data_IF_018309568775
#
_entry.id   IF_018309568775
#
_cell.length_a   1.000
_cell.length_b   1.000
_cell.length_c   1.000
_cell.angle_alpha   90.00
_cell.angle_beta   90.00
_cell.angle_gamma   90.00
#
_symmetry.space_group_name_H-M   'P 1'
#
loop_
_entity.id
_entity.type
_entity.pdbx_description
1 polymer ?
#
# COMPACT_ATOMS: atom_id res chain seq x y z
N UNK A 1 -17.16 -23.38 3.20
CA UNK A 1 -17.94 -21.98 3.41
C UNK A 1 -17.08 -20.94 3.33
N UNK A 2 -17.16 -19.63 2.72
CA UNK A 2 -16.64 -18.59 3.17
C UNK A 2 -16.78 -18.07 4.69
N UNK A 3 -15.87 -17.95 5.37
CA UNK A 3 -16.04 -17.15 6.92
C UNK A 3 -16.37 -15.69 6.48
N UNK A 4 -17.34 -15.55 7.13
CA UNK A 4 -18.00 -14.26 7.29
C UNK A 4 -17.15 -12.91 7.68
N UNK A 5 -16.74 -12.34 7.28
CA UNK A 5 -15.23 -11.15 7.10
C UNK A 5 -16.37 -10.35 8.10
N UNK A 6 -16.19 -9.96 9.29
CA UNK A 6 -16.66 -8.60 9.40
C UNK A 6 -15.88 -7.61 9.58
N UNK A 7 -16.33 -6.10 9.26
CA UNK A 7 -15.40 -4.93 9.38
C UNK A 7 -14.24 -5.09 8.33
N UNK A 8 -14.88 -5.26 6.74
CA UNK A 8 -13.83 -5.47 5.62
C UNK A 8 -12.32 -4.40 5.76
N UNK A 9 -11.68 -4.66 5.48
CA UNK A 9 -9.94 -3.55 5.80
C UNK A 9 -9.52 -3.61 4.17
N UNK A 10 -10.64 -3.41 4.15
CA UNK A 10 -10.20 -3.13 1.99
C UNK A 10 -11.40 -2.89 1.25
N UNK A 11 -11.35 -3.14 -0.14
CA UNK A 11 -12.29 -2.83 -0.63
C UNK A 11 -12.53 -3.93 -2.07
N UNK A 12 -13.20 -4.00 -2.95
CA UNK A 12 -13.22 -4.86 -4.03
C UNK A 12 -12.05 -4.50 -5.25
N UNK A 13 -11.86 -4.51 -5.92
CA UNK A 13 -11.18 -4.59 -6.85
C UNK A 13 -11.04 -3.09 -8.28
N UNK A 14 -12.34 -2.71 -8.18
CA UNK A 14 -12.89 -1.52 -8.42
C UNK A 14 -12.13 -0.29 -7.56
N UNK A 15 -12.34 -0.73 -6.04
CA UNK A 15 -11.74 0.47 -5.20
C UNK A 15 -10.20 0.40 -5.10
N UNK A 16 -9.67 -0.70 -5.72
CA UNK A 16 -8.14 -0.27 -5.27
C UNK A 16 -7.58 -0.22 -6.58
N UNK A 17 -8.27 -0.19 -7.89
CA UNK A 17 -7.62 0.28 -9.29
C UNK A 17 -8.38 1.62 -9.27
N UNK A 18 -9.36 2.36 -8.60
CA UNK A 18 -9.32 3.53 -8.34
C UNK A 18 -8.63 4.23 -7.39
N UNK A 19 -8.25 4.16 -6.10
CA UNK A 19 -7.32 4.79 -5.45
C UNK A 19 -5.66 5.04 -6.46
N UNK A 20 -5.79 3.84 -6.85
CA UNK A 20 -4.25 4.09 -7.39
C UNK A 20 -4.27 4.51 -8.86
N UNK A 21 -5.06 4.56 -9.77
CA UNK A 21 -5.82 5.59 -10.63
C UNK A 21 -5.51 6.87 -10.60
N UNK A 22 -6.14 7.54 -9.03
CA UNK A 22 -6.67 8.71 -8.47
C UNK A 22 -5.04 9.42 -8.18
N UNK A 23 -4.23 8.61 -7.98
CA UNK A 23 -2.79 8.40 -7.69
C UNK A 23 -1.59 8.58 -8.66
N UNK A 24 -1.93 8.86 -10.13
CA UNK A 24 -1.57 8.77 -11.03
C UNK A 24 -1.30 9.84 -11.43
N UNK A 25 0.09 10.93 -11.67
CA UNK A 25 0.16 11.89 -12.62
C UNK A 25 -0.79 11.93 -14.07
N UNK A 26 -1.55 13.04 -13.99
CA UNK A 26 -2.43 13.36 -15.44
C UNK A 26 -3.18 11.88 -16.08
N UNK A 27 -3.75 11.17 -14.82
CA UNK A 27 -4.71 10.05 -15.36
C UNK A 27 -6.08 10.23 -14.77
N UNK A 28 -7.12 9.81 -15.35
CA UNK A 28 -8.31 10.32 -15.39
C UNK A 28 -8.91 9.04 -15.08
N UNK A 29 -9.41 8.83 -14.37
CA UNK A 29 -10.48 7.52 -14.09
C UNK A 29 -12.07 7.43 -14.61
N UNK A 30 -12.26 6.79 -15.56
CA UNK A 30 -13.88 7.06 -15.58
C UNK A 30 -14.30 5.74 -15.34
N UNK A 31 -15.51 5.90 -14.58
CA UNK A 31 -15.91 4.70 -14.09
C UNK A 31 -17.49 4.14 -14.88
N UNK A 32 -17.36 2.75 -15.11
CA UNK A 32 -18.68 2.44 -16.00
C UNK A 32 -18.98 1.26 -15.23
N UNK A 33 -20.14 1.80 -14.24
CA UNK A 33 -20.83 1.05 -13.43
C UNK A 33 -22.12 2.11 -13.03
N UNK A 34 -23.27 1.24 -11.53
CA UNK A 34 -24.06 2.41 -11.19
C UNK A 34 -23.18 3.70 -10.08
N UNK A 35 -24.07 4.15 -9.96
CA UNK A 35 -23.41 5.64 -9.63
C UNK A 35 -22.89 5.56 -7.99
N UNK A 36 -23.51 4.41 -7.39
CA UNK A 36 -22.98 4.05 -5.43
C UNK A 36 -22.26 3.94 -5.59
N UNK A 37 -21.05 3.20 -6.56
CA UNK A 37 -19.66 2.16 -6.52
C UNK A 37 -18.63 3.41 -6.34
N UNK A 38 -18.65 4.29 -7.67
CA UNK A 38 -17.83 5.74 -7.30
C UNK A 38 -17.67 6.32 -6.20
N UNK A 39 -18.82 7.15 -5.62
CA UNK A 39 -18.60 7.74 -4.52
C UNK A 39 -17.94 7.13 -3.28
N UNK A 40 -19.02 5.49 -3.00
CA UNK A 40 -18.37 4.96 -1.58
C UNK A 40 -17.08 4.38 -1.66
N UNK A 41 -16.75 3.99 -2.80
CA UNK A 41 -15.15 3.34 -3.01
C UNK A 41 -14.02 5.01 -2.57
N UNK A 42 -14.56 5.67 -3.15
CA UNK A 42 -13.92 6.84 -3.21
C UNK A 42 -13.41 7.54 -1.51
N UNK A 43 -15.14 7.46 -0.95
CA UNK A 43 -14.82 7.91 0.52
C UNK A 43 -14.49 6.98 1.35
N UNK A 44 -14.45 5.53 1.11
CA UNK A 44 -13.89 4.83 1.89
C UNK A 44 -12.48 4.64 2.32
N UNK A 45 -11.45 5.00 0.78
CA UNK A 45 -10.00 5.47 0.67
C UNK A 45 -9.64 6.76 1.65
N UNK A 46 -10.58 7.84 1.09
CA UNK A 46 -10.44 9.10 1.55
C UNK A 46 -10.73 8.75 3.21
N UNK A 47 -11.28 8.69 3.76
CA UNK A 47 -11.74 8.32 4.94
C UNK A 47 -10.35 7.16 6.13
N UNK A 48 -10.28 6.01 5.00
CA UNK A 48 -9.48 5.04 5.61
C UNK A 48 -7.58 5.07 5.94
N UNK A 49 -7.47 5.97 4.60
CA UNK A 49 -6.10 6.34 4.73
C UNK A 49 -5.73 7.56 5.67
N UNK A 50 -6.17 7.69 6.65
CA UNK A 50 -5.76 8.73 7.66
C UNK A 50 -6.22 10.10 7.33
N UNK A 51 -7.62 10.51 7.16
CA UNK A 51 -8.10 11.51 6.77
C UNK A 51 -7.75 12.32 5.76
N UNK A 52 -6.78 11.88 4.97
CA UNK A 52 -6.67 12.06 3.12
C UNK A 52 -7.40 12.36 2.69
N UNK A 53 -8.44 13.68 2.61
CA UNK A 53 -9.09 13.46 1.52
C UNK A 53 -9.07 13.02 -0.21
N UNK A 54 -9.63 11.52 0.00
CA UNK A 54 -9.70 11.49 -1.45
C UNK A 54 -10.01 12.40 -2.66
N UNK A 55 -9.49 13.46 -2.53
CA UNK A 55 -9.92 14.44 -3.30
C UNK A 55 -11.06 14.96 -3.72
N UNK A 56 -11.95 14.88 -2.72
CA UNK A 56 -13.23 15.55 -2.87
C UNK A 56 -13.16 17.24 -3.10
N UNK A 57 -12.19 17.92 -2.21
CA UNK A 57 -12.12 19.27 -2.04
C UNK A 57 -10.70 19.57 -2.75
N UNK A 58 -10.30 18.37 -3.52
CA UNK A 58 -8.72 18.50 -4.00
C UNK A 58 -8.73 18.33 -5.76
N UNK A 59 -10.23 18.23 -6.04
CA UNK A 59 -10.29 18.41 -7.57
C UNK A 59 -10.16 17.30 -8.11
N UNK A 60 -9.60 16.05 -7.32
CA UNK A 60 -10.21 14.49 -7.63
C UNK A 60 -11.66 14.13 -8.77
N UNK A 61 -12.01 13.91 -9.94
CA UNK A 61 -13.03 13.97 -10.52
C UNK A 61 -13.33 12.19 -10.59
N UNK A 62 -14.29 11.65 -10.08
CA UNK A 62 -14.52 10.30 -10.50
C UNK A 62 -15.81 10.19 -12.01
N UNK A 63 -15.43 10.68 -13.01
CA UNK A 63 -16.84 10.64 -14.03
C UNK A 63 -17.20 9.29 -14.18
N UNK A 64 -18.91 9.29 -14.04
CA UNK A 64 -19.04 7.86 -13.86
C UNK A 64 -20.75 7.24 -14.41
N UNK A 65 -20.55 6.43 -15.68
CA UNK A 65 -21.63 6.32 -16.88
C UNK A 65 -23.05 5.90 -15.92
N UNK A 66 -22.90 5.87 -14.54
CA UNK A 66 -24.45 5.71 -14.09
C UNK A 66 -24.99 4.96 -14.34
N UNK A 67 -24.65 3.63 -14.49
CA UNK A 67 -26.31 2.98 -15.52
C UNK A 67 -27.32 2.53 -14.52
N UNK A 68 -28.56 2.85 -15.25
CA UNK A 68 -29.17 2.66 -14.67
C UNK A 68 -30.50 1.21 -15.17
N UNK A 69 -31.40 0.88 -14.65
CA UNK A 69 -32.11 0.00 -15.35
C UNK A 69 -32.53 -0.60 -16.46
N UNK A 70 -31.98 0.71 -17.65
CA UNK A 70 -32.50 0.95 -18.82
C UNK A 70 -31.34 0.05 -19.75
N UNK A 71 -29.95 0.72 -19.04
CA UNK A 71 -28.43 0.08 -19.60
C UNK A 71 -28.78 -1.47 -19.01
N UNK A 72 -29.30 -1.67 -18.10
CA UNK A 72 -29.11 -3.14 -17.55
C UNK A 72 -29.88 -4.09 -18.55
N UNK A 73 -31.13 -3.83 -19.39
CA UNK A 73 -31.65 -4.16 -20.26
C UNK A 73 -31.31 -4.26 -21.48
N UNK A 74 -31.09 -3.20 -21.67
CA UNK A 74 -30.18 -2.92 -23.49
C UNK A 74 -29.20 -2.90 -23.52
N UNK A 75 -27.92 -2.71 -22.69
CA UNK A 75 -26.19 -2.92 -22.50
C UNK A 75 -25.89 -1.27 -22.60
N UNK A 76 -25.13 -0.86 -21.77
CA UNK A 76 -24.21 0.70 -21.36
C UNK A 76 -23.45 1.14 -22.44
N UNK A 77 -23.03 0.20 -23.25
CA UNK A 77 -21.84 0.64 -24.07
C UNK A 77 -21.95 2.08 -24.96
N UNK A 78 -23.40 2.34 -25.01
CA UNK A 78 -24.15 3.88 -25.63
C UNK A 78 -23.62 4.73 -24.64
N UNK A 79 -24.01 4.67 -23.17
CA UNK A 79 -23.86 5.39 -22.09
C UNK A 79 -22.43 5.53 -22.23
N UNK A 80 -21.67 4.49 -21.90
CA UNK A 80 -20.10 4.58 -21.65
C UNK A 80 -19.37 5.52 -23.05
N UNK A 81 -20.11 5.68 -23.91
CA UNK A 81 -19.27 5.96 -24.78
C UNK A 81 -19.50 7.76 -24.94
N UNK A 82 -21.13 7.53 -24.76
CA UNK A 82 -21.32 9.25 -24.12
C UNK A 82 -20.37 9.32 -22.99
N UNK A 83 -20.46 9.01 -22.03
CA UNK A 83 -19.33 8.99 -20.78
C UNK A 83 -18.26 9.61 -21.08
N UNK A 84 -17.48 8.72 -22.38
CA UNK A 84 -16.12 9.12 -22.51
C UNK A 84 -15.77 10.03 -23.14
N UNK A 85 -16.73 10.71 -24.42
CA UNK A 85 -16.70 12.08 -24.87
C UNK A 85 -16.66 13.44 -23.86
N UNK A 86 -17.92 13.18 -23.24
CA UNK A 86 -17.97 14.07 -21.76
C UNK A 86 -16.56 14.33 -21.36
N UNK A 87 -16.06 13.10 -20.80
CA UNK A 87 -14.97 13.65 -19.82
C UNK A 87 -13.99 13.94 -20.65
N UNK A 88 -13.67 13.51 -22.10
CA UNK A 88 -12.17 14.07 -22.61
C UNK A 88 -12.78 15.72 -23.46
N UNK A 89 -14.14 16.04 -23.29
CA UNK A 89 -14.22 17.48 -23.32
C UNK A 89 -13.87 18.40 -22.12
N UNK A 90 -14.24 17.69 -20.54
CA UNK A 90 -14.48 18.62 -19.67
C UNK A 90 -13.41 18.48 -18.82
N UNK A 91 -12.44 17.49 -18.86
CA UNK A 91 -11.12 17.34 -17.94
C UNK A 91 -9.87 16.85 -18.77
N UNK A 92 -9.27 17.67 -18.31
CA UNK A 92 -8.01 17.24 -18.97
C UNK A 92 -6.55 16.34 -18.46
N UNK A 93 -6.24 15.08 -18.92
CA UNK A 93 -5.38 13.61 -18.96
C UNK A 93 -4.91 13.50 -19.79
N UNK A 94 -3.78 13.19 -19.52
CA UNK A 94 -2.89 12.79 -20.62
C UNK A 94 -3.37 11.35 -20.96
N UNK A 95 -3.97 10.62 -20.03
CA UNK A 95 -4.46 9.50 -20.18
C UNK A 95 -5.83 9.30 -19.26
N UNK A 96 -6.98 8.63 -20.04
CA UNK A 96 -8.18 8.21 -19.55
C UNK A 96 -8.30 6.30 -19.45
N UNK A 97 -8.89 5.95 -18.31
CA UNK A 97 -8.78 4.75 -17.73
C UNK A 97 -10.40 4.24 -17.39
N UNK A 98 -10.59 3.72 -18.19
CA UNK A 98 -12.30 2.94 -17.90
C UNK A 98 -12.13 1.88 -17.13
N UNK A 99 -12.70 2.41 -15.69
CA UNK A 99 -12.42 1.37 -15.46
C UNK A 99 -13.86 0.48 -14.63
N UNK A 100 -14.37 -1.31 -15.00
CA UNK A 100 -15.58 -1.48 -14.97
C UNK A 100 -15.81 -2.13 -13.72
N UNK A 101 -16.92 -1.79 -13.41
CA UNK A 101 -18.24 -2.87 -12.13
C UNK A 101 -18.78 -3.94 -12.24
N UNK A 102 -19.03 -4.15 -11.75
CA UNK A 102 -20.03 -5.56 -11.08
C UNK A 102 -20.79 -5.46 -12.39
N UNK A 103 -21.83 -4.55 -12.09
CA UNK A 103 -23.33 -4.49 -13.08
C UNK A 103 -22.85 -4.45 -14.73
N UNK A 104 -22.22 -3.41 -14.92
CA UNK A 104 -22.06 -3.41 -16.20
C UNK A 104 -20.77 -4.72 -17.12
N UNK A 105 -20.43 -5.41 -16.21
CA UNK A 105 -19.48 -7.22 -16.82
C UNK A 105 -20.48 -7.97 -16.63
N UNK A 106 -22.07 -8.02 -15.45
CA UNK A 106 -22.44 -8.98 -15.81
C UNK A 106 -23.48 -9.07 -16.91
N UNK A 107 -23.88 -7.67 -17.36
CA UNK A 107 -24.81 -7.25 -18.59
C UNK A 107 -23.87 -7.97 -19.87
N UNK A 108 -22.72 -7.99 -20.15
CA UNK A 108 -21.76 -7.80 -21.03
C UNK A 108 -21.43 -6.94 -21.58
N UNK A 109 -21.46 -5.73 -21.07
CA UNK A 109 -20.70 -4.81 -21.37
C UNK A 109 -19.55 -4.66 -22.35
N UNK A 110 -18.87 -4.31 -23.66
CA UNK A 110 -17.74 -4.39 -23.94
C UNK A 110 -17.03 -3.32 -23.76
N UNK A 111 -16.81 -2.90 -22.76
CA UNK A 111 -16.15 -1.60 -22.31
C UNK A 111 -14.69 -1.48 -23.12
N UNK A 112 -14.05 -2.57 -23.54
CA UNK A 112 -12.76 -2.63 -24.27
C UNK A 112 -13.00 -2.03 -25.67
N UNK A 113 -13.67 -2.32 -26.08
CA UNK A 113 -14.19 -2.32 -27.61
C UNK A 113 -14.50 -1.09 -27.52
N UNK A 114 -15.39 -0.49 -26.85
CA UNK A 114 -15.87 0.97 -26.69
C UNK A 114 -14.62 1.93 -26.54
N UNK A 115 -13.56 1.54 -25.34
CA UNK A 115 -12.30 2.33 -25.35
C UNK A 115 -11.14 2.56 -26.45
N UNK A 116 -11.22 1.49 -27.32
CA UNK A 116 -10.81 1.21 -28.55
C UNK A 116 -10.71 2.00 -29.75
N UNK A 117 -12.41 1.97 -29.79
CA UNK A 117 -12.35 2.59 -30.97
C UNK A 117 -12.20 4.78 -30.51
N UNK A 118 -11.90 4.67 -29.27
CA UNK A 118 -11.67 6.25 -28.93
C UNK A 118 -9.91 6.12 -29.50
N UNK A 119 -9.07 5.06 -29.32
CA UNK A 119 -7.72 4.82 -28.86
C UNK A 119 -7.32 4.11 -30.85
N UNK A 120 -8.25 3.60 -32.00
CA UNK A 120 -7.89 3.98 -32.82
C UNK A 120 -8.38 5.39 -33.69
N UNK A 121 -9.05 6.53 -32.89
CA UNK A 121 -8.79 7.67 -33.35
C UNK A 121 -7.52 8.70 -32.62
N UNK A 122 -6.84 8.14 -32.50
CA UNK A 122 -5.64 8.63 -31.63
C UNK A 122 -5.65 9.28 -30.37
N UNK A 123 -6.67 9.11 -30.01
CA UNK A 123 -7.05 9.79 -27.97
C UNK A 123 -7.04 8.58 -26.83
N UNK A 124 -6.12 8.69 -26.20
CA UNK A 124 -5.76 8.08 -25.38
C UNK A 124 -6.69 7.46 -24.12
N UNK A 125 -7.64 6.49 -24.31
CA UNK A 125 -8.53 5.88 -23.30
C UNK A 125 -8.18 4.15 -23.40
N UNK A 126 -8.13 3.88 -22.80
CA UNK A 126 -7.91 2.72 -22.19
C UNK A 126 -8.76 1.85 -21.26
N UNK A 127 -9.23 0.18 -21.30
CA UNK A 127 -10.33 -0.28 -20.38
C UNK A 127 -9.31 -1.25 -19.24
N UNK A 128 -9.68 -1.24 -18.47
CA UNK A 128 -9.72 -2.51 -17.46
C UNK A 128 -11.20 -3.12 -16.66
N UNK A 129 -10.92 -4.47 -16.64
CA UNK A 129 -12.02 -4.42 -15.70
C UNK A 129 -11.95 -5.23 -14.65
N UNK A 130 -12.26 -4.69 -14.15
CA UNK A 130 -12.00 -4.78 -12.24
C UNK A 130 -13.61 -4.64 -11.66
N UNK A 131 -14.40 -6.21 -11.53
CA UNK A 131 -15.42 -6.20 -10.93
C UNK A 131 -14.88 -6.84 -9.46
N UNK A 132 -15.53 -6.88 -8.51
CA UNK A 132 -15.58 -7.53 -7.13
C UNK A 132 -15.29 -9.24 -7.36
N UNK A 133 -16.12 -9.65 -8.00
CA UNK A 133 -15.79 -11.44 -8.11
C UNK A 133 -14.13 -11.42 -8.89
N UNK A 134 -13.50 -10.14 -9.26
CA UNK A 134 -11.94 -10.39 -9.84
C UNK A 134 -10.95 -10.73 -8.51
N UNK A 135 -11.76 -10.03 -7.25
CA UNK A 135 -10.68 -10.05 -6.04
C UNK A 135 -10.94 -8.53 -4.89
N UNK A 136 -10.14 -8.49 -4.19
CA UNK A 136 -10.03 -7.63 -3.82
C UNK A 136 -9.50 -6.17 -4.43
N UNK A 137 -8.86 -5.05 -3.23
CA UNK A 137 -8.06 -3.84 -3.63
C UNK A 137 -6.96 -4.05 -4.20
N UNK A 138 -5.99 -4.96 -3.71
CA UNK A 138 -4.97 -5.37 -4.25
C UNK A 138 -4.85 -5.96 -5.96
N UNK A 139 -5.40 -6.97 -5.65
CA UNK A 139 -6.07 -7.43 -7.27
C UNK A 139 -6.57 -6.12 -8.18
N UNK A 140 -7.37 -5.13 -7.70
CA UNK A 140 -7.45 -4.11 -8.35
C UNK A 140 -6.45 -3.29 -8.65
N UNK A 141 -5.37 -3.03 -8.05
CA UNK A 141 -4.24 -2.79 -8.02
C UNK A 141 -3.17 -3.19 -9.09
N UNK A 142 -3.37 -4.73 -9.40
CA UNK A 142 -2.36 -5.38 -10.05
C UNK A 142 -2.80 -5.17 -11.39
N UNK A 143 -4.34 -5.30 -11.34
CA UNK A 143 -5.13 -5.21 -12.91
C UNK A 143 -4.70 -4.08 -13.43
N UNK A 144 -5.06 -2.92 -12.68
CA UNK A 144 -4.38 -1.60 -13.42
C UNK A 144 -2.45 -1.65 -13.85
N UNK A 145 -1.39 -2.10 -12.80
CA UNK A 145 -0.71 -2.17 -13.16
C UNK A 145 -0.52 -3.29 -14.80
N UNK A 146 -0.95 -4.21 -14.53
CA UNK A 146 -0.88 -4.55 -16.01
C UNK A 146 -1.66 -4.28 -17.47
N UNK A 147 -3.01 -3.82 -16.79
CA UNK A 147 -3.24 -2.98 -18.09
C UNK A 147 -2.56 -1.60 -18.70
N UNK A 148 -2.19 -0.87 -17.44
CA UNK A 148 -1.20 0.28 -17.48
C UNK A 148 0.56 -0.22 -18.37
N UNK A 149 0.99 -1.33 -17.85
CA UNK A 149 2.40 -1.43 -18.16
C UNK A 149 2.58 -2.28 -19.09
N UNK A 150 1.85 -3.51 -19.00
CA UNK A 150 1.99 -4.45 -19.73
C UNK A 150 1.46 -4.78 -20.92
N UNK A 151 0.13 -4.04 -21.26
CA UNK A 151 -0.98 -4.33 -21.86
C UNK A 151 -0.77 -2.62 -22.97
N UNK A 152 -0.70 -1.46 -22.40
CA UNK A 152 -1.11 -0.18 -23.21
C UNK A 152 0.72 0.02 -23.16
N UNK A 153 1.61 0.14 -22.55
CA UNK A 153 2.93 1.14 -22.90
C UNK A 153 3.75 -0.32 -23.90
N UNK A 154 4.45 0.33 -24.89
CA UNK A 154 5.29 -0.40 -25.64
C UNK A 154 6.18 -0.49 -25.34
N UNK A 155 6.77 -1.61 -25.47
CA UNK A 155 8.57 -2.07 -25.51
C UNK A 155 9.23 -0.83 -25.69
N UNK A 156 10.65 -0.79 -24.76
CA UNK A 156 11.79 0.08 -25.05
C UNK A 156 12.80 -0.46 -25.83
N UNK A 157 13.65 -0.03 -26.58
CA UNK A 157 14.55 -1.30 -26.33
C UNK A 157 15.75 -0.38 -25.90
N UNK A 158 16.17 1.10 -25.25
CA UNK A 158 16.38 1.55 -24.61
C UNK A 158 16.34 1.19 -23.04
N UNK A 159 17.71 1.63 -22.51
CA UNK A 159 17.56 1.17 -21.32
C UNK A 159 18.63 2.18 -20.53
N UNK A 160 18.21 2.93 -19.23
CA UNK A 160 18.58 3.46 -18.41
C UNK A 160 19.14 2.77 -17.42
N UNK A 161 20.44 2.87 -17.00
CA UNK A 161 21.61 2.18 -16.14
C UNK A 161 20.71 2.98 -14.72
N UNK A 162 20.79 3.44 -14.58
CA UNK A 162 20.55 4.46 -13.26
C UNK A 162 18.64 4.49 -13.23
N UNK A 163 17.98 3.99 -14.03
CA UNK A 163 16.58 3.70 -13.60
C UNK A 163 15.55 3.19 -13.09
N UNK A 164 15.33 2.70 -11.61
CA UNK A 164 14.64 2.23 -11.17
C UNK A 164 13.29 2.48 -11.37
N UNK A 165 11.99 1.34 -11.61
CA UNK A 165 10.65 1.32 -11.21
C UNK A 165 10.92 0.31 -9.41
N UNK A 166 9.62 1.14 -8.69
CA UNK A 166 8.93 1.15 -7.60
C UNK A 166 7.40 0.55 -8.00
N UNK A 167 7.03 -0.91 -7.89
CA UNK A 167 5.95 -1.78 -7.35
C UNK A 167 5.58 -2.24 -6.03
N UNK A 168 4.19 -2.86 -5.91
CA UNK A 168 3.46 -3.24 -4.44
C UNK A 168 3.69 -2.41 -3.45
N UNK A 169 3.38 -1.08 -3.04
CA UNK A 169 3.24 -0.12 -2.46
C UNK A 169 1.78 0.09 -3.02
N UNK A 170 0.63 -0.27 -2.22
CA UNK A 170 -0.55 0.13 -2.72
C UNK A 170 -1.28 1.88 -2.48
N UNK A 171 -1.22 2.26 -3.53
CA UNK A 171 -2.00 3.75 -3.08
C UNK A 171 -3.05 3.84 -2.07
N UNK A 172 -3.58 4.51 -0.91
CA UNK A 172 -4.60 4.35 -0.26
C UNK A 172 -4.58 3.50 1.12
N UNK A 173 -4.19 1.97 0.29
CA UNK A 173 -4.66 0.91 1.31
C UNK A 173 -3.39 0.68 1.91
N UNK A 174 -1.97 0.73 1.14
CA UNK A 174 -0.96 1.31 1.94
C UNK A 174 -1.18 2.67 2.92
N UNK A 175 -1.54 2.99 4.11
CA UNK A 175 -1.83 4.70 4.30
C UNK A 175 -0.35 5.49 4.27
N UNK A 176 0.46 4.63 4.34
CA UNK A 176 1.64 5.77 4.78
C UNK A 176 2.61 6.01 3.49
N UNK A 177 2.20 5.64 2.19
CA UNK A 177 2.24 5.20 0.74
C UNK A 177 3.13 6.52 0.18
N UNK A 178 2.81 7.65 0.41
CA UNK A 178 2.48 8.89 0.06
C UNK A 178 4.60 8.95 0.13
N UNK A 179 4.80 9.02 2.00
CA UNK A 179 5.68 9.47 2.98
C UNK A 179 7.05 8.24 2.60
N UNK A 180 7.10 7.39 2.39
CA UNK A 180 7.20 6.36 1.91
C UNK A 180 8.06 5.71 0.26
N UNK A 181 7.17 6.27 -0.29
CA UNK A 181 7.93 6.38 -1.84
C UNK A 181 8.29 7.83 -1.84
N UNK A 182 8.03 8.61 -1.45
CA UNK A 182 9.63 10.04 -1.01
C UNK A 182 10.47 9.55 -0.27
N UNK A 183 10.65 8.55 0.28
CA UNK A 183 11.73 8.47 1.33
C UNK A 183 12.51 7.04 0.55
N UNK A 184 12.07 6.49 -0.25
CA UNK A 184 12.82 5.59 -1.26
C UNK A 184 12.95 6.20 -2.28
N UNK A 185 12.69 7.53 -3.03
CA UNK A 185 13.35 8.56 -3.83
C UNK A 185 14.15 9.40 -3.39
N UNK A 186 14.07 9.66 -2.04
CA UNK A 186 15.46 10.29 -1.93
C UNK A 186 16.59 9.81 -1.31
N UNK A 187 16.36 8.34 -0.79
CA UNK A 187 17.32 7.64 -0.74
C UNK A 187 18.44 6.89 -1.99
N UNK A 188 17.42 6.44 -3.38
CA UNK A 188 17.82 6.10 -4.52
C UNK A 188 18.38 7.41 -5.24
N UNK A 189 18.02 8.59 -4.84
CA UNK A 189 18.52 10.05 -5.43
C UNK A 189 19.99 9.60 -5.10
N UNK A 190 20.45 9.67 -3.27
CA UNK A 190 21.44 9.82 -2.75
C UNK A 190 22.70 8.83 -3.63
N UNK A 191 21.96 7.40 -3.91
CA UNK A 191 22.65 6.45 -4.99
C UNK A 191 22.68 6.33 -6.22
N UNK A 192 22.54 8.06 -6.66
CA UNK A 192 22.51 8.38 -7.87
C UNK A 192 21.19 7.50 -9.29
N UNK A 193 20.63 6.97 -8.43
CA UNK A 193 19.66 6.18 -9.08
C UNK A 193 18.09 7.33 -9.58
N UNK A 194 17.76 7.61 -10.40
CA UNK A 194 16.45 7.81 -10.59
C UNK A 194 15.37 6.76 -10.51
N UNK A 195 14.14 7.36 -9.12
CA UNK A 195 13.26 6.44 -9.03
C UNK A 195 11.94 6.34 -9.17
N UNK A 196 11.12 5.76 -10.41
CA UNK A 196 10.03 6.01 -10.97
C UNK A 196 9.39 5.02 -9.95
N UNK A 197 8.29 5.98 -8.95
CA UNK A 197 7.39 5.72 -7.75
C UNK A 197 6.55 5.38 -8.50
N UNK A 198 5.86 6.64 -9.50
CA UNK A 198 4.16 6.66 -9.87
C UNK A 198 3.57 7.22 -9.36
N UNK A 199 3.04 7.07 -7.90
CA UNK A 199 1.95 7.71 -7.02
C UNK A 199 2.34 8.67 -5.66
N UNK A 200 3.77 9.36 -6.10
CA UNK A 200 4.15 10.16 -5.05
C UNK A 200 4.04 11.77 -6.06
N UNK A 201 3.94 12.66 -5.22
CA UNK A 201 3.39 13.58 -5.65
C UNK A 201 4.45 14.67 -6.99
N UNK A 202 5.68 13.77 -6.58
CA UNK A 202 6.60 14.69 -7.62
C UNK A 202 6.98 13.94 -8.90
N UNK A 203 6.10 13.00 -8.72
CA UNK A 203 6.49 12.11 -9.99
C UNK A 203 5.33 12.82 -11.45
N UNK A 204 5.43 12.40 -12.28
CA UNK A 204 4.75 13.01 -13.84
C UNK A 204 4.27 12.38 -14.72
N UNK A 205 3.58 12.21 -15.48
CA UNK A 205 3.45 11.27 -16.49
C UNK A 205 4.53 10.59 -17.38
N UNK A 206 5.20 11.52 -17.53
CA UNK A 206 7.13 10.83 -17.97
C UNK A 206 7.29 9.77 -17.34
N UNK A 207 6.95 9.62 -16.31
CA UNK A 207 7.69 8.19 -15.35
C UNK A 207 6.66 7.21 -15.51
N UNK A 208 5.69 7.38 -15.98
CA UNK A 208 4.77 6.41 -16.39
C UNK A 208 5.29 6.05 -17.82
N UNK A 209 5.79 6.45 -18.79
CA UNK A 209 5.86 6.27 -20.44
C UNK A 209 7.66 5.92 -20.08
N UNK A 210 8.12 6.39 -19.20
CA UNK A 210 9.68 5.92 -18.97
C UNK A 210 9.99 4.33 -18.44
N UNK A 211 9.01 3.92 -17.64
CA UNK A 211 8.62 3.02 -16.98
C UNK A 211 9.37 1.60 -18.01
N UNK A 212 9.25 0.90 -19.06
CA UNK A 212 10.44 0.34 -19.94
C UNK A 212 12.02 0.23 -20.09
N UNK A 213 11.95 1.46 -19.94
CA UNK A 213 13.80 2.04 -19.73
C UNK A 213 14.46 1.67 -18.79
N UNK A 214 13.61 1.46 -17.59
CA UNK A 214 14.18 0.87 -16.33
C UNK A 214 15.29 -0.27 -16.74
N UNK A 215 15.79 -0.08 -15.57
CA UNK A 215 16.85 -1.06 -15.40
C UNK A 215 16.82 -2.22 -14.76
N UNK A 216 15.95 -1.65 -13.63
CA UNK A 216 15.30 -2.76 -12.48
C UNK A 216 14.25 -2.20 -12.16
N UNK A 217 13.19 -3.68 -11.69
CA UNK A 217 11.78 -3.18 -11.35
C UNK A 217 11.76 -3.92 -9.69
N UNK A 218 11.55 -3.12 -8.69
CA UNK A 218 11.71 -3.70 -7.09
C UNK A 218 10.37 -3.21 -7.01
N UNK A 219 10.15 -4.39 -5.85
CA UNK A 219 8.11 -4.94 -6.09
C UNK A 219 8.22 -5.03 -4.54
N UNK A 220 8.05 -3.99 -3.58
CA UNK A 220 7.83 -4.18 -2.04
C UNK A 220 6.71 -4.76 -1.72
N UNK A 221 6.53 -6.12 -2.24
CA UNK A 221 5.76 -6.97 -1.15
C UNK A 221 5.63 -8.99 -1.99
N UNK A 222 5.91 -9.42 -0.66
CA UNK A 222 6.05 -10.71 -1.48
C UNK A 222 4.97 -11.28 -1.50
N UNK A 223 3.95 -11.05 -1.40
CA UNK A 223 2.67 -11.67 -1.23
C UNK A 223 1.84 -10.98 -3.27
N UNK A 224 2.15 -9.93 -3.30
CA UNK A 224 1.28 -9.20 -4.37
C UNK A 224 2.60 -8.96 -5.78
N UNK A 225 2.16 -8.96 -6.81
CA UNK A 225 2.68 -8.27 -8.25
C UNK A 225 3.91 -9.31 -8.86
N UNK A 226 4.00 -10.47 -7.96
CA UNK A 226 4.95 -11.26 -9.01
C UNK A 226 4.78 -11.81 -9.88
N UNK A 227 3.29 -12.12 -10.76
CA UNK A 227 3.01 -12.44 -12.18
C UNK A 227 2.60 -10.96 -12.81
N UNK A 228 2.68 -9.67 -12.39
CA UNK A 228 2.96 -8.33 -12.59
C UNK A 228 4.66 -8.03 -13.53
N UNK A 229 5.21 -8.59 -12.67
CA UNK A 229 6.21 -8.00 -12.98
C UNK A 229 6.96 -9.44 -13.63
N UNK A 230 6.69 -10.45 -13.69
CA UNK A 230 7.34 -11.67 -14.56
C UNK A 230 6.84 -11.39 -16.09
N UNK A 231 5.60 -11.03 -16.05
CA UNK A 231 5.09 -9.90 -17.60
C UNK A 231 5.42 -8.94 -18.17
N UNK A 232 5.67 -8.35 -17.68
CA UNK A 232 7.10 -7.25 -17.36
C UNK A 232 8.00 -7.27 -18.08
N UNK A 233 8.75 -8.51 -17.34
CA UNK A 233 9.96 -8.61 -17.15
C UNK A 233 9.97 -9.51 -18.65
N UNK A 234 9.09 -10.18 -19.16
CA UNK A 234 8.91 -10.86 -20.62
C UNK A 234 8.59 -9.31 -21.55
N UNK A 235 7.78 -9.00 -21.41
CA UNK A 235 7.41 -7.90 -22.70
C UNK A 235 8.74 -6.50 -22.75
N UNK A 236 9.43 -6.47 -21.81
CA UNK A 236 10.25 -5.08 -21.70
C UNK A 236 11.55 -5.47 -21.40
N UNK A 237 11.80 -6.64 -21.05
CA UNK A 237 13.21 -7.32 -20.39
C UNK A 237 13.80 -6.45 -18.93
N UNK A 238 12.81 -6.07 -18.25
CA UNK A 238 13.31 -5.22 -17.20
C UNK A 238 13.50 -6.64 -16.30
N UNK A 239 14.57 -6.73 -15.41
CA UNK A 239 14.81 -7.66 -14.29
C UNK A 239 13.52 -6.95 -13.68
N UNK A 240 13.22 -8.63 -12.10
CA UNK A 240 12.43 -7.78 -11.10
C UNK A 240 13.16 -8.28 -9.92
N UNK A 241 13.47 -7.46 -8.86
CA UNK A 241 13.64 -7.68 -7.49
C UNK A 241 12.24 -7.74 -6.36
N UNK A 242 12.44 -8.77 -5.66
CA UNK A 242 11.05 -8.51 -4.75
C UNK A 242 11.53 -8.72 -3.27
N UNK A 243 11.29 -7.93 -2.49
CA UNK A 243 11.81 -7.06 -1.74
C UNK A 243 10.42 -6.84 -0.27
N UNK A 244 11.25 -6.84 1.03
CA UNK A 244 10.12 -6.00 2.23
C UNK A 244 10.62 -4.34 1.72
N UNK A 245 9.80 -3.53 2.21
CA UNK A 245 9.66 -2.27 2.50
C UNK A 245 10.67 -2.20 3.51
N UNK A 246 11.88 -1.42 3.46
CA UNK A 246 12.99 -0.93 4.52
C UNK A 246 12.27 -0.32 5.31
N UNK A 247 12.55 -1.05 6.55
CA UNK A 247 11.92 -0.04 7.89
C UNK A 247 13.14 -0.09 8.97
N UNK A 248 14.04 1.39 9.24
CA UNK A 248 14.90 1.92 9.84
C UNK A 248 16.36 1.50 9.45
N UNK A 249 17.35 1.75 10.14
CA UNK A 249 18.26 1.51 9.43
C UNK A 249 18.83 0.13 8.94
N UNK A 250 18.63 -0.82 9.96
CA UNK A 250 19.33 -2.20 9.52
C UNK A 250 18.71 -2.82 8.09
N UNK A 251 17.14 -2.67 8.09
CA UNK A 251 16.52 -2.85 7.01
C UNK A 251 17.06 -2.17 5.84
N UNK A 252 17.05 -0.80 5.61
CA UNK A 252 17.60 -0.01 4.86
C UNK A 252 19.08 -0.53 4.07
N UNK A 253 20.07 -0.41 5.09
CA UNK A 253 21.30 -1.20 5.10
C UNK A 253 21.43 -2.38 4.66
N UNK A 254 20.59 -3.20 4.21
CA UNK A 254 20.36 -4.56 3.98
C UNK A 254 19.90 -4.16 2.74
N UNK A 255 18.67 -3.26 2.28
CA UNK A 255 18.51 -3.33 0.85
C UNK A 255 19.08 -2.16 0.05
N UNK A 256 20.05 -1.34 0.71
CA UNK A 256 21.22 -0.48 -0.04
C UNK A 256 22.11 -1.49 -0.49
N UNK A 257 22.60 -2.38 0.00
CA UNK A 257 23.60 -3.48 -0.45
C UNK A 257 23.45 -4.60 -1.24
N UNK A 258 22.05 -4.86 -1.01
CA UNK A 258 21.45 -5.65 -2.26
C UNK A 258 20.82 -5.57 -3.62
N UNK A 259 20.59 -3.78 -3.32
CA UNK A 259 20.40 -2.86 -4.81
C UNK A 259 21.57 -2.26 -5.25
N UNK A 260 23.05 -2.48 -4.38
CA UNK A 260 24.30 -1.77 -5.16
C UNK A 260 25.12 -3.33 -5.82
N UNK A 261 24.56 -4.36 -5.55
CA UNK A 261 24.87 -5.52 -6.02
C UNK A 261 24.39 -6.04 -7.16
N UNK A 262 23.35 -5.32 -7.39
CA UNK A 262 22.21 -5.61 -8.65
C UNK A 262 22.39 -4.92 -9.34
N UNK A 263 23.04 -3.39 -9.17
CA UNK A 263 22.99 -2.20 -9.94
C UNK A 263 24.49 -2.37 -10.18
N UNK A 264 25.48 -2.63 -9.34
CA UNK A 264 26.90 -2.48 -9.69
C UNK A 264 27.25 -0.89 -8.95
N UNK A 265 26.35 0.00 -8.38
CA UNK A 265 26.50 0.71 -7.32
C UNK A 265 27.67 0.92 -6.64
N UNK A 266 28.62 2.19 -6.55
CA UNK A 266 30.20 1.99 -6.09
C UNK A 266 29.75 2.75 -4.73
N UNK A 267 28.52 3.87 -4.41
CA UNK A 267 28.28 4.97 -3.85
C UNK A 267 27.55 4.25 -2.29
N UNK A 268 27.34 3.22 -2.53
CA UNK A 268 26.19 2.14 -1.35
C UNK A 268 27.04 2.61 0.32
N UNK A 269 28.37 2.20 0.07
CA UNK A 269 29.04 2.72 1.53
C UNK A 269 29.03 3.84 2.30
N UNK A 270 29.29 4.70 1.28
CA UNK A 270 29.02 6.57 2.00
C UNK A 270 27.68 7.05 2.01
N UNK A 271 26.87 6.30 1.29
CA UNK A 271 25.50 7.15 1.74
C UNK A 271 25.00 6.26 2.85
N UNK A 272 25.18 4.76 2.96
CA UNK A 272 24.90 3.92 4.25
C UNK A 272 25.58 4.69 5.60
N UNK A 273 26.97 4.89 5.51
CA UNK A 273 27.48 5.81 6.44
C UNK A 273 27.03 7.56 7.34
N UNK A 274 26.61 7.64 5.86
CA UNK A 274 26.08 9.04 5.58
C UNK A 274 24.54 9.13 6.77
N UNK A 275 23.99 8.33 6.21
CA UNK A 275 22.38 8.40 6.71
C UNK A 275 22.37 7.54 8.38
N UNK A 276 23.49 6.51 8.55
CA UNK A 276 23.25 6.02 9.86
C UNK A 276 23.87 6.91 10.87
N UNK A 277 24.41 8.07 10.52
CA UNK A 277 25.54 9.22 11.57
C UNK A 277 24.60 9.80 11.26
N UNK A 278 23.23 10.44 10.11
CA UNK A 278 22.07 11.26 10.66
C UNK A 278 21.28 10.58 11.36
N UNK A 279 20.98 9.22 11.33
CA UNK A 279 19.88 8.59 11.95
C UNK A 279 20.58 8.39 13.45
N UNK A 280 21.50 7.99 13.73
CA UNK A 280 22.07 8.09 15.29
C UNK A 280 22.14 9.24 16.32
N UNK A 281 22.22 9.83 15.36
CA UNK A 281 22.37 11.52 16.07
C UNK A 281 21.46 11.87 16.63
N UNK A 282 20.47 11.65 16.27
CA UNK A 282 18.84 11.61 16.95
C UNK A 282 18.45 10.80 17.68
N UNK A 283 19.06 9.43 16.82
CA UNK A 283 18.21 8.35 18.21
C UNK A 283 19.21 8.12 19.70
N UNK A 284 20.14 8.53 19.70
CA UNK A 284 21.30 8.76 20.71
C UNK A 284 20.40 9.40 21.73
N UNK A 285 19.92 10.98 21.20
CA UNK A 285 19.34 11.43 22.90
C UNK A 285 17.95 10.71 22.94
N UNK A 286 17.48 9.82 22.20
CA UNK A 286 16.46 9.73 23.12
C UNK A 286 16.46 7.99 23.71
N UNK A 287 17.69 7.47 23.57
CA UNK A 287 18.78 6.36 24.41
C UNK A 287 18.23 6.51 25.75
N UNK A 288 18.38 6.90 25.91
CA UNK A 288 18.44 7.59 28.09
C UNK A 288 16.80 7.55 28.00
N UNK A 289 15.90 8.32 27.79
CA UNK A 289 14.45 8.05 27.65
C UNK A 289 14.07 6.96 27.56
N UNK A 290 14.33 6.45 26.35
CA UNK A 290 14.09 4.87 26.07
C UNK A 290 14.31 3.67 27.08
N UNK A 291 15.25 3.89 27.46
CA UNK A 291 16.09 3.16 28.74
C UNK A 291 15.35 3.06 29.92
N UNK A 292 15.52 4.47 30.70
CA UNK A 292 14.43 5.17 31.82
C UNK A 292 13.63 4.80 31.59
N UNK A 293 13.25 4.94 30.81
CA UNK A 293 11.39 4.87 30.99
C UNK A 293 11.01 3.63 30.73
N UNK A 294 11.56 2.84 30.51
CA UNK A 294 11.08 1.34 30.20
C UNK A 294 10.30 0.72 28.84
N UNK A 295 10.79 1.96 27.80
CA UNK A 295 10.05 1.57 26.81
C UNK A 295 10.06 0.62 25.99
N UNK A 296 10.31 -0.60 26.55
CA UNK A 296 10.62 -1.69 26.06
C UNK A 296 8.92 -2.53 25.66
N UNK A 297 8.17 -3.33 24.92
CA UNK A 297 6.93 -3.35 24.96
C UNK A 297 6.89 -5.18 24.50
N UNK A 298 5.99 -5.58 24.96
CA UNK A 298 5.20 -6.74 24.66
C UNK A 298 4.22 -6.62 23.63
N UNK A 299 4.59 -6.72 22.31
CA UNK A 299 3.76 -6.14 20.91
C UNK A 299 3.09 -7.30 20.18
N UNK A 300 1.76 -6.61 20.04
CA UNK A 300 1.10 -7.53 18.91
C UNK A 300 0.70 -6.81 17.95
N UNK A 301 1.25 -7.24 16.53
CA UNK A 301 1.29 -6.92 15.29
C UNK A 301 0.14 -7.51 14.24
N UNK A 302 -1.06 -6.07 14.50
CA UNK A 302 -1.98 -6.75 13.28
C UNK A 302 -2.08 -5.48 12.01
N UNK A 303 -1.47 -6.22 11.41
CA UNK A 303 -1.36 -5.34 9.66
C UNK A 303 -1.68 -6.15 8.19
N UNK A 304 -1.59 -5.62 6.91
CA UNK A 304 -1.49 -6.61 6.05
C UNK A 304 -0.37 -6.46 5.90
N UNK A 305 0.05 -7.50 4.34
CA UNK A 305 1.33 -8.16 4.20
C UNK A 305 2.60 -7.52 3.84
N UNK A 306 1.53 -5.99 3.52
CA UNK A 306 3.22 -5.25 3.40
C UNK A 306 4.03 -4.99 4.50
N UNK A 307 3.44 -4.56 5.69
CA UNK A 307 3.87 -3.92 6.92
C UNK A 307 4.23 -5.30 7.77
N UNK A 308 3.83 -6.35 7.38
CA UNK A 308 3.65 -7.64 8.53
C UNK A 308 5.14 -7.60 8.72
N UNK A 309 5.90 -8.09 8.26
CA UNK A 309 7.29 -8.06 7.74
C UNK A 309 8.36 -7.33 8.32
N UNK A 310 8.17 -5.72 7.79
CA UNK A 310 9.00 -4.54 8.01
C UNK A 310 9.17 -3.91 9.45
N UNK A 311 7.74 -4.04 9.77
CA UNK A 311 7.28 -3.41 11.31
C UNK A 311 7.75 -4.36 12.08
N UNK A 312 7.40 -5.94 12.64
CA UNK A 312 7.95 -6.89 13.13
C UNK A 312 9.07 -6.88 13.21
N UNK A 313 10.30 -6.68 12.12
CA UNK A 313 11.91 -6.69 12.18
C UNK A 313 12.48 -5.49 12.55
N UNK A 314 11.40 -4.50 12.45
CA UNK A 314 12.28 -2.80 13.28
C UNK A 314 12.22 -3.04 14.39
N UNK A 315 10.57 -3.71 15.53
CA UNK A 315 9.89 -3.35 16.62
C UNK A 315 11.20 -4.82 17.25
N UNK A 316 11.43 -5.73 16.78
CA UNK A 316 11.74 -6.42 17.51
C UNK A 316 13.62 -6.15 17.33
N UNK A 317 14.39 -6.31 16.24
CA UNK A 317 15.89 -6.06 16.07
C UNK A 317 16.25 -4.65 16.37
N UNK A 318 15.30 -3.59 16.53
CA UNK A 318 16.19 -2.19 16.40
C UNK A 318 15.63 -2.30 17.68
N UNK A 319 14.23 -1.76 17.98
CA UNK A 319 13.70 -1.63 19.23
C UNK A 319 13.92 -2.15 20.70
N UNK A 320 14.31 -3.89 19.91
CA UNK A 320 14.19 -5.25 20.98
C UNK A 320 12.84 -5.16 21.68
N UNK A 321 11.67 -5.16 20.93
CA UNK A 321 10.41 -5.25 21.65
C UNK A 321 10.42 -6.62 21.71
N UNK A 322 9.55 -7.69 22.41
CA UNK A 322 8.62 -8.42 22.38
C UNK A 322 7.88 -9.27 21.76
N UNK A 323 7.51 -9.48 20.76
CA UNK A 323 6.71 -9.94 19.52
C UNK A 323 5.68 -11.05 20.46
N UNK A 324 4.81 -10.70 20.23
CA UNK A 324 4.06 -11.74 21.33
C UNK A 324 2.57 -12.46 19.82
N UNK A 325 2.20 -12.03 19.15
CA UNK A 325 1.49 -12.08 17.93
C UNK A 325 1.61 -10.90 16.66
N UNK A 326 1.71 -12.16 15.42
CA UNK A 326 1.82 -11.13 14.42
C UNK A 326 0.61 -11.44 13.51
N UNK A 327 -0.33 -10.60 13.28
CA UNK A 327 -1.79 -11.26 12.75
C UNK A 327 -1.62 -10.35 11.29
N UNK A 328 -1.81 -11.21 10.39
CA UNK A 328 -1.71 -10.78 9.01
C UNK A 328 -3.53 -10.98 8.34
N UNK A 329 -3.95 -9.53 7.81
CA UNK A 329 -5.06 -9.28 7.95
C UNK A 329 -5.83 -9.71 6.24
N UNK A 330 -4.73 -9.57 5.13
CA UNK A 330 -5.21 -9.73 3.65
C UNK A 330 -5.62 -11.30 4.04
N UNK A 331 -6.66 -11.50 3.21
CA UNK A 331 -7.41 -12.57 2.06
C UNK A 331 -5.55 -13.16 0.86
N UNK A 332 -5.08 -14.01 1.56
CA UNK A 332 -4.45 -14.77 0.55
C UNK A 332 -3.97 -16.34 0.32
N UNK A 333 -3.68 -16.34 -0.74
CA UNK A 333 -3.78 -17.74 -0.69
C UNK A 333 -2.51 -18.50 -0.36
N UNK A 334 -2.66 -19.76 -0.31
CA UNK A 334 -1.43 -20.75 0.67
C UNK A 334 -0.61 -20.48 -0.10
N UNK A 335 -0.11 -20.39 -1.24
CA UNK A 335 1.03 -20.11 -1.80
C UNK A 335 1.97 -18.45 -1.30
N UNK A 336 0.71 -17.24 -1.01
CA UNK A 336 1.31 -16.38 -0.66
C UNK A 336 1.48 -16.39 0.49
N UNK A 337 0.50 -16.76 1.43
CA UNK A 337 0.97 -17.35 3.08
C UNK A 337 2.57 -17.60 3.28
N UNK A 338 2.93 -18.73 2.78
CA UNK A 338 3.86 -19.45 2.44
C UNK A 338 4.96 -18.55 2.29
N UNK A 339 5.19 -17.75 1.40
CA UNK A 339 5.84 -16.57 0.46
C UNK A 339 6.46 -15.57 1.85
N UNK A 340 5.10 -14.91 2.45
CA UNK A 340 5.28 -14.22 3.39
C UNK A 340 5.82 -14.75 5.03
N UNK A 341 5.87 -16.00 5.07
CA UNK A 341 6.06 -17.01 6.51
C UNK A 341 7.66 -16.97 6.11
N UNK A 342 8.07 -17.04 4.89
CA UNK A 342 8.80 -16.80 4.76
C UNK A 342 10.07 -15.82 5.29
N UNK A 343 9.61 -14.50 4.91
CA UNK A 343 10.17 -13.37 5.77
C UNK A 343 9.81 -12.94 7.12
N UNK A 344 9.19 -14.20 7.86
CA UNK A 344 9.44 -14.22 9.40
C UNK A 344 10.27 -15.22 9.95
N UNK A 345 11.12 -15.77 8.66
CA UNK A 345 12.80 -16.45 9.33
C UNK A 345 13.42 -15.82 10.22
N UNK A 346 13.59 -16.12 11.56
CA UNK A 346 14.41 -15.52 12.30
C UNK A 346 13.86 -15.09 13.28
N UNK A 347 12.35 -14.27 13.43
CA UNK A 347 11.60 -13.84 14.50
C UNK A 347 11.25 -14.82 15.36
N UNK A 348 10.63 -14.28 16.40
CA UNK A 348 10.57 -15.79 17.79
C UNK A 348 8.61 -15.85 17.37
N UNK A 349 8.36 -15.43 15.92
CA UNK A 349 6.58 -15.17 16.10
C UNK A 349 6.57 -16.17 14.86
N UNK A 350 5.32 -16.50 14.24
CA UNK A 350 5.10 -16.98 13.16
C UNK A 350 3.58 -16.44 12.61
N UNK A 351 3.32 -15.80 11.76
CA UNK A 351 2.28 -15.12 11.03
C UNK A 351 1.12 -16.07 11.57
N UNK A 352 -0.11 -15.47 11.90
CA UNK A 352 -1.88 -15.61 12.01
C UNK A 352 -2.50 -15.30 10.69
N UNK A 353 -3.21 -15.71 10.05
CA UNK A 353 -3.59 -15.26 8.97
C UNK A 353 -4.90 -15.31 9.15
N UNK A 354 -5.53 -14.07 9.58
CA UNK A 354 -7.32 -13.81 10.00
C UNK A 354 -7.40 -12.33 9.69
N UNK A 355 -8.72 -12.26 8.57
CA UNK A 355 -9.09 -10.76 7.88
C UNK A 355 -10.59 -10.45 9.23
N UNK A 356 -11.27 -11.10 9.88
CA UNK A 356 -12.13 -10.88 10.82
C UNK A 356 -11.77 -9.63 11.53
N UNK A 357 -12.42 -8.95 12.06
CA UNK A 357 -12.24 -8.10 12.89
C UNK A 357 -12.40 -9.04 14.37
N UNK A 358 -13.86 -9.01 14.63
CA UNK A 358 -13.92 -10.11 15.54
C UNK A 358 -13.22 -11.19 15.88
N UNK A 359 -12.92 -12.05 14.68
CA UNK A 359 -11.79 -12.95 15.43
C UNK A 359 -10.46 -12.60 15.59
N UNK A 360 -10.12 -11.58 14.65
CA UNK A 360 -8.70 -11.35 15.54
C UNK A 360 -8.76 -10.72 17.20
N UNK A 361 -9.90 -9.92 17.04
CA UNK A 361 -10.11 -9.69 18.60
C UNK A 361 -10.30 -10.75 19.68
N UNK A 362 -10.80 -11.48 18.98
CA UNK A 362 -11.19 -13.18 19.96
C UNK A 362 -9.30 -13.84 19.96
N UNK A 363 -8.61 -13.97 18.94
CA UNK A 363 -7.24 -14.31 18.76
C UNK A 363 -6.56 -13.33 19.92
N UNK A 364 -6.18 -12.31 19.75
CA UNK A 364 -5.85 -11.32 20.97
C UNK A 364 -6.49 -12.32 22.31
N UNK A 365 -7.59 -11.87 22.63
CA UNK A 365 -8.26 -11.99 23.72
C UNK A 365 -8.25 -13.79 24.62
N UNK A 366 -8.05 -14.61 23.63
CA UNK A 366 -7.16 -16.14 23.87
C UNK A 366 -5.95 -15.72 24.64
N UNK A 367 -4.68 -14.72 24.12
CA UNK A 367 -3.34 -14.79 24.43
C UNK A 367 -3.06 -13.70 25.49
N UNK A 368 -4.47 -12.60 25.37
CA UNK A 368 -3.57 -11.37 26.26
C UNK A 368 -4.96 -11.32 27.17
N UNK A 369 -4.91 -11.35 28.82
CA UNK A 369 -5.67 -11.20 29.59
C UNK A 369 -6.39 -9.42 29.63
N UNK A 370 -7.89 -9.43 29.62
CA UNK A 370 -8.15 -7.78 29.90
C UNK A 370 -7.55 -7.19 31.33
N UNK A 371 -7.02 -6.24 31.32
CA UNK A 371 -6.29 -5.10 32.40
C UNK A 371 -7.61 -5.61 33.30
N UNK A 372 -7.56 -5.72 34.69
CA UNK A 372 -8.76 -5.57 35.97
C UNK A 372 -8.58 -4.08 36.68
N UNK A 373 -7.64 -3.71 36.45
CA UNK A 373 -6.95 -2.18 37.84
C UNK A 373 -5.95 -3.65 39.28
N UNK A 374 -5.72 -4.50 38.96
CA UNK A 374 -5.23 -4.82 40.11
C UNK A 374 -3.73 -4.48 40.14
N UNK A 375 -3.71 -4.40 41.01
CA UNK A 375 -1.69 -4.17 41.62
C UNK A 375 -0.81 -5.51 40.87
N UNK A 376 -1.19 -6.88 41.16
CA UNK A 376 -0.08 -7.89 40.60
C UNK A 376 -1.25 -8.31 39.40
N UNK A 377 -1.48 -7.44 38.65
CA UNK A 377 -1.86 -8.29 37.35
C UNK A 377 -0.84 -9.30 36.60
N UNK A 378 -1.47 -10.27 36.17
CA UNK A 378 -0.66 -11.02 35.91
C UNK A 378 -1.00 -11.69 34.29
N UNK A 379 -0.53 -10.23 33.76
CA UNK A 379 -0.42 -10.05 31.98
C UNK A 379 0.97 -9.99 31.53
N UNK A 380 1.18 -10.09 29.90
CA UNK A 380 2.10 -9.56 29.90
C UNK A 380 2.02 -7.99 29.30
N UNK A 381 2.91 -6.95 30.12
CA UNK A 381 2.74 -5.51 30.48
C UNK A 381 4.33 -5.39 30.62
N UNK A 382 4.72 -3.97 30.26
CA UNK A 382 3.45 -3.20 29.20
C UNK A 382 3.32 -4.16 27.95
N UNK A 383 2.04 -3.89 27.45
CA UNK A 383 1.84 -4.30 26.56
C UNK A 383 1.28 -2.99 24.84
N UNK A 384 1.74 -3.48 23.91
CA UNK A 384 1.33 -2.51 22.91
C UNK A 384 0.46 -3.23 21.25
N UNK A 385 -0.24 -2.77 21.05
CA UNK A 385 -0.93 -3.07 19.76
C UNK A 385 -0.79 -2.35 19.09
N UNK A 386 -0.29 -2.68 17.63
CA UNK A 386 -0.42 -1.95 16.39
C UNK A 386 -1.30 -2.58 15.53
N UNK A 387 -1.93 -1.85 14.61
CA UNK A 387 -2.78 -2.10 14.05
C UNK A 387 -3.77 -0.98 13.10
N UNK A 388 -5.11 -1.65 12.73
CA UNK A 388 -6.07 -0.62 11.72
C UNK A 388 -6.14 0.13 13.14
N UNK A 389 -7.58 0.80 13.21
CA UNK A 389 -8.50 1.75 13.98
C UNK A 389 -9.24 0.77 14.47
N UNK A 390 -9.52 -0.60 13.76
CA UNK A 390 -10.22 -1.32 14.79
C UNK A 390 -9.88 -2.36 15.82
N UNK A 391 -8.49 -2.02 15.81
CA UNK A 391 -8.00 -2.67 17.10
C UNK A 391 -7.51 -1.87 18.39
N UNK A 392 -8.38 -0.62 18.65
CA UNK A 392 -8.07 0.55 19.58
C UNK A 392 -9.05 0.00 20.80
N UNK A 393 -10.28 -0.57 20.04
CA UNK A 393 -11.08 -0.73 21.42
C UNK A 393 -10.66 -2.44 22.13
N UNK A 394 -10.13 -2.58 21.32
CA UNK A 394 -9.52 -4.21 22.00
C UNK A 394 -7.92 -3.69 23.09
N UNK A 395 -7.01 -3.26 22.32
CA UNK A 395 -5.74 -2.44 23.08
C UNK A 395 -6.58 -1.57 24.42
N UNK A 396 -7.53 -0.45 24.34
CA UNK A 396 -7.94 0.17 25.44
C UNK A 396 -8.23 -1.05 26.20
N UNK A 397 -9.02 -1.86 26.66
CA UNK A 397 -9.69 -3.37 27.20
C UNK A 397 -8.48 -3.97 28.00
N UNK A 398 -7.61 -4.01 27.24
CA UNK A 398 -6.30 -4.51 27.87
C UNK A 398 -5.20 -3.82 28.65
N UNK A 399 -5.08 -2.30 28.89
CA UNK A 399 -4.91 -1.31 29.29
C UNK A 399 -3.32 -1.13 28.20
N UNK A 400 -3.38 -1.46 27.17
CA UNK A 400 -2.19 -1.97 26.05
C UNK A 400 -2.56 -0.52 25.30
N UNK A 401 -0.86 -0.10 25.18
CA UNK A 401 -1.07 1.09 24.14
C UNK A 401 -1.31 0.71 22.83
N UNK A 402 -1.32 1.70 21.87
CA UNK A 402 -2.25 1.60 20.36
C UNK A 402 -1.86 2.38 19.18
N UNK A 403 -1.39 2.01 18.30
CA UNK A 403 -1.25 3.20 17.16
C UNK A 403 -1.55 2.58 15.53
N UNK A 404 -2.02 2.98 15.17
CA UNK A 404 -2.47 2.53 13.56
C UNK A 404 -1.53 2.84 12.70
N UNK A 405 -1.59 1.85 11.93
CA UNK A 405 -0.36 1.49 11.18
C UNK A 405 -0.66 0.95 9.77
N UNK A 406 -1.87 0.52 9.90
CA UNK A 406 -2.56 -0.39 8.62
C UNK A 406 -3.95 -0.31 8.00
N UNK A 407 -4.35 0.22 7.08
CA UNK A 407 -5.55 0.37 6.47
C UNK A 407 -6.88 -0.68 7.27
N UNK A 408 -8.27 0.12 8.01
CA UNK A 408 -7.97 1.82 7.81
C UNK A 408 -7.91 2.26 9.27
N UNK A 409 -7.20 3.74 8.55
CA UNK A 409 -6.93 4.59 9.63
C UNK A 409 -7.51 5.59 9.71
N UNK A 410 -8.45 6.01 10.98
CA UNK A 410 -9.61 6.81 10.94
C UNK A 410 -9.05 7.88 12.01
N UNK A 411 -8.18 7.57 13.21
CA UNK A 411 -8.09 8.56 14.02
C UNK A 411 -6.79 9.09 14.20
N UNK A 412 -6.23 9.40 13.43
CA UNK A 412 -4.94 10.41 12.75
C UNK A 412 -5.17 10.43 11.23
N UNK A 413 -4.18 12.06 11.01
CA UNK A 413 -4.11 12.57 9.97
C UNK A 413 -2.66 11.64 9.71
N UNK A 414 -2.89 11.31 7.95
CA UNK A 414 -1.55 10.83 7.77
C UNK A 414 -1.42 11.71 6.14
N UNK A 415 -0.43 12.55 6.38
CA UNK A 415 -0.13 14.08 5.14
C UNK A 415 0.95 13.32 4.48
N UNK A 416 2.40 13.43 5.58
CA UNK A 416 3.74 13.09 4.78
C UNK A 416 4.29 11.83 5.35
N UNK A 417 3.75 11.75 6.46
CA UNK A 417 4.04 10.66 7.43
C UNK A 417 4.06 9.02 6.26
N UNK A 418 5.93 8.50 6.61
CA UNK A 418 6.03 7.54 5.81
C UNK A 418 6.87 6.94 6.65
N UNK A 419 7.19 5.03 7.13
CA UNK A 419 8.07 4.55 7.99
C UNK A 419 9.00 4.17 7.02
N UNK A 420 9.17 3.88 5.74
CA UNK A 420 9.94 3.54 4.83
C UNK A 420 11.24 4.02 4.94
N UNK A 421 12.81 3.59 4.99
CA UNK A 421 14.10 4.00 5.19
C UNK A 421 14.79 4.48 6.27
N UNK A 422 15.41 5.47 6.29
CA UNK A 422 15.62 5.77 8.00
C UNK A 422 15.53 6.84 8.55
N UNK A 423 14.33 7.96 7.42
CA UNK A 423 13.65 9.05 8.17
C UNK A 423 12.64 8.45 8.71
N UNK A 424 11.66 7.30 7.81
CA UNK A 424 10.37 6.44 8.32
C UNK A 424 11.04 5.68 9.26
N UNK A 425 11.82 5.14 9.50
CA UNK A 425 12.23 4.49 11.25
C UNK A 425 12.28 5.26 12.30
N UNK A 426 13.12 6.53 12.17
CA UNK A 426 12.95 7.36 13.23
C UNK A 426 11.37 7.81 13.37
N UNK A 427 10.59 7.86 12.33
CA UNK A 427 9.34 8.54 13.05
C UNK A 427 8.45 7.60 12.98
N UNK A 428 8.65 6.37 12.81
CA UNK A 428 7.91 5.26 13.43
C UNK A 428 8.40 5.48 15.20
N UNK A 429 9.23 5.61 15.41
CA UNK A 429 9.65 5.47 16.35
C UNK A 429 9.21 6.58 17.40
N UNK A 430 9.28 8.08 16.92
CA UNK A 430 8.08 9.48 17.55
C UNK A 430 7.07 8.78 17.54
N UNK A 431 6.23 7.92 16.80
CA UNK A 431 4.32 7.63 16.40
C UNK A 431 4.27 6.96 17.84
N UNK A 432 5.52 5.66 18.01
CA UNK A 432 5.15 4.83 18.98
C UNK A 432 5.40 5.57 20.64
N UNK A 433 6.46 6.13 20.45
CA UNK A 433 6.50 7.16 22.23
C UNK A 433 5.58 7.77 22.30
N UNK A 434 4.99 8.73 21.08
CA UNK A 434 4.28 9.72 21.25
C UNK A 434 2.71 8.97 21.31
N UNK A 435 2.24 7.77 21.06
CA UNK A 435 1.18 7.11 21.39
C UNK A 435 1.38 6.72 22.74
N UNK A 436 2.26 6.03 23.35
CA UNK A 436 2.29 5.81 24.70
C UNK A 436 2.16 6.63 25.25
N UNK A 437 3.03 8.05 25.60
CA UNK A 437 2.50 9.12 26.27
C UNK A 437 1.35 9.82 26.29
N UNK A 438 0.23 9.98 25.08
CA UNK A 438 -0.86 10.24 25.43
C UNK A 438 -1.84 9.73 25.94
N UNK A 439 -1.76 8.54 25.88
CA UNK A 439 -2.84 7.91 26.84
C UNK A 439 -2.90 7.47 28.70
N UNK A 440 -1.95 8.35 29.26
CA UNK A 440 -2.02 8.90 30.49
C UNK A 440 -3.58 9.59 30.50
N UNK A 441 -4.48 8.74 30.43
CA UNK A 441 -6.22 9.77 31.26
C UNK A 441 -6.81 8.79 31.88
#
# INVERSE_FOLDING_TARGET
>A
MSEFIDKPRGACALGGALAAISSLPDVIPIIHTVIGCGGNLMNSVAFGAGYLGAGYCSGFSSPTSGITETEIVFGGNERLREQIESTLKLIDGKLYIVATGCMTEMIGDDAGGVAGEFAAEGRPVIAISTPSFKGDNYAGYEILLDGLFNRWLPPSAEKEKNLVNIFGVVPGYDPFFRGDLEEIERVGAKLGLKVNTFFSPAQTFENITSAPKAALNIVFSRTRCREFAEQFQEKHGTPYWITDLPIGPEATDAFIHELADKLGLTTAEAVIAEENEWYYRYFERAADSYTDGGLRFYSVNVTNSNYAVPLARYLHNELGWVLLDAIVTDALTDQQKQNLSEGFSGLPVSPLFEAGASAIAKAISRNHLEYNGQRYFNGKTPLYITGSTYEKQTALKRGARYLAVSFPVFDRAIVTNGYAGYRGGLRLYEDLISAFMTLKG
#
